data_IF_943835905364
#
_entry.id   IF_943835905364
#
_cell.length_a   1.000
_cell.length_b   1.000
_cell.length_c   1.000
_cell.angle_alpha   90.00
_cell.angle_beta   90.00
_cell.angle_gamma   90.00
#
_symmetry.space_group_name_H-M   'P 1'
#
loop_
_entity.id
_entity.type
_entity.pdbx_description
1 polymer ?
#
# COMPACT_ATOMS: atom_id res chain seq x y z
N UNK A 1 17.39 -54.88 -26.55
CA UNK A 1 16.66 -53.50 -26.99
C UNK A 1 15.69 -53.36 -26.55
N UNK A 2 15.49 -51.85 -26.62
CA UNK A 2 14.42 -51.27 -25.99
C UNK A 2 13.50 -51.79 -24.05
N UNK A 3 13.17 -51.04 -23.83
CA UNK A 3 11.66 -49.84 -23.83
C UNK A 3 12.03 -48.78 -22.77
N UNK A 4 12.50 -47.49 -23.85
CA UNK A 4 12.77 -46.08 -22.76
C UNK A 4 11.18 -45.71 -23.39
N UNK A 5 10.60 -45.62 -22.32
CA UNK A 5 9.51 -44.29 -22.45
C UNK A 5 9.69 -42.92 -22.59
N UNK A 6 9.32 -42.20 -23.48
CA UNK A 6 9.70 -40.73 -23.81
C UNK A 6 8.45 -40.18 -22.22
N UNK A 7 9.14 -39.88 -20.97
CA UNK A 7 9.04 -39.24 -20.34
C UNK A 7 8.40 -37.63 -21.08
N UNK A 8 6.81 -37.25 -21.74
CA UNK A 8 6.68 -36.31 -22.56
C UNK A 8 6.50 -35.29 -20.85
N UNK A 9 8.06 -34.22 -21.39
CA UNK A 9 7.23 -33.14 -20.40
C UNK A 9 6.28 -32.30 -20.99
N UNK A 10 5.26 -32.56 -20.04
CA UNK A 10 4.17 -31.31 -20.92
C UNK A 10 4.56 -30.31 -19.82
N UNK A 11 4.86 -28.67 -20.71
CA UNK A 11 5.75 -27.95 -20.01
C UNK A 11 4.13 -27.11 -19.40
N UNK A 12 3.74 -27.42 -18.23
CA UNK A 12 2.62 -26.69 -17.60
C UNK A 12 3.12 -25.07 -17.79
N UNK A 13 2.13 -24.38 -18.05
CA UNK A 13 2.61 -22.62 -17.88
C UNK A 13 1.86 -22.37 -16.76
N UNK A 14 2.86 -22.61 -15.76
CA UNK A 14 2.63 -21.88 -14.58
C UNK A 14 2.10 -20.64 -14.76
N UNK A 15 1.12 -20.14 -14.43
CA UNK A 15 0.36 -18.90 -14.56
C UNK A 15 0.89 -18.11 -12.85
N UNK A 16 1.63 -16.86 -12.97
CA UNK A 16 1.79 -15.98 -12.20
C UNK A 16 0.47 -16.39 -10.58
N UNK A 17 0.97 -16.14 -9.92
CA UNK A 17 -0.15 -16.37 -8.62
C UNK A 17 -0.78 -14.93 -8.69
N UNK A 18 -2.23 -15.07 -8.27
CA UNK A 18 -3.16 -14.02 -8.17
C UNK A 18 -2.84 -13.08 -7.60
N UNK A 19 -2.06 -11.19 -7.83
CA UNK A 19 -1.71 -10.36 -7.00
C UNK A 19 -2.83 -9.71 -6.56
N UNK A 20 -2.53 -9.61 -5.02
CA UNK A 20 -3.11 -9.69 -3.63
C UNK A 20 -3.62 -7.54 -3.76
N UNK A 21 -4.87 -7.87 -3.63
CA UNK A 21 -5.34 -6.24 -3.72
C UNK A 21 -6.36 -6.21 -2.39
N UNK A 22 -5.71 -5.04 -1.53
CA UNK A 22 -5.67 -4.40 -0.24
C UNK A 22 -6.71 -3.15 -0.28
N UNK A 23 -7.41 -2.77 0.72
CA UNK A 23 -8.21 -1.42 0.64
C UNK A 23 -8.14 -1.24 2.75
N UNK A 24 -7.27 -0.03 2.73
CA UNK A 24 -7.21 0.12 3.96
C UNK A 24 -8.78 1.20 4.50
N UNK A 25 -9.61 0.76 4.87
CA UNK A 25 -10.78 1.81 5.59
C UNK A 25 -10.33 2.37 6.54
N UNK A 26 -9.68 2.40 7.81
CA UNK A 26 -9.00 3.40 8.41
C UNK A 26 -7.80 3.81 8.74
N UNK A 27 -7.15 4.25 7.78
CA UNK A 27 -6.20 4.95 8.06
C UNK A 27 -6.20 6.59 8.31
N UNK A 28 -5.33 6.43 8.78
CA UNK A 28 -4.99 8.48 9.73
C UNK A 28 -3.74 9.17 9.16
N UNK A 29 -4.22 9.07 7.62
CA UNK A 29 -2.99 10.12 6.91
C UNK A 29 -2.84 11.08 7.34
N UNK A 30 -3.17 11.97 8.18
CA UNK A 30 -3.11 12.86 8.86
C UNK A 30 -2.80 13.14 10.18
N UNK A 31 -2.25 12.08 11.20
CA UNK A 31 -1.76 11.87 11.57
C UNK A 31 0.15 12.38 11.40
N UNK A 32 0.64 13.73 12.52
CA UNK A 32 1.65 14.30 12.52
C UNK A 32 3.26 13.12 12.44
N UNK A 33 3.02 12.36 12.88
CA UNK A 33 3.75 10.84 12.67
C UNK A 33 4.55 10.48 11.17
N UNK A 34 3.42 10.85 10.43
CA UNK A 34 3.40 10.85 8.87
C UNK A 34 4.21 11.82 8.81
N UNK A 35 4.65 12.71 9.51
CA UNK A 35 5.35 13.97 8.71
C UNK A 35 6.40 14.05 9.79
N UNK A 36 6.31 12.66 10.35
CA UNK A 36 8.06 12.93 11.60
C UNK A 36 7.71 14.01 12.50
N UNK A 37 6.27 14.34 12.90
CA UNK A 37 6.49 15.06 14.12
C UNK A 37 5.40 13.66 15.30
N UNK A 38 6.59 13.99 16.16
CA UNK A 38 6.57 12.77 17.29
C UNK A 38 6.37 13.56 18.61
N UNK A 39 5.52 13.96 19.33
CA UNK A 39 5.02 14.96 21.11
C UNK A 39 5.70 16.10 20.76
N UNK A 40 5.06 16.84 19.46
CA UNK A 40 5.42 17.59 18.46
C UNK A 40 7.45 18.23 18.77
N UNK A 41 8.00 16.92 18.68
CA UNK A 41 9.22 17.50 18.12
C UNK A 41 9.75 16.23 16.79
N UNK A 42 10.44 17.01 15.89
CA UNK A 42 10.37 16.26 14.49
C UNK A 42 11.77 15.48 15.20
N UNK A 43 11.45 14.20 14.34
CA UNK A 43 12.29 13.28 14.70
C UNK A 43 13.09 12.33 13.23
N UNK A 44 12.21 12.82 11.84
CA UNK A 44 13.03 12.73 10.92
C UNK A 44 11.55 13.54 9.83
N UNK A 45 12.60 14.22 8.78
CA UNK A 45 11.91 14.78 7.60
C UNK A 45 10.26 13.80 7.24
N UNK A 46 9.73 14.81 6.41
CA UNK A 46 8.07 14.56 5.85
C UNK A 46 8.34 13.13 4.63
N UNK A 47 7.90 11.96 5.07
CA UNK A 47 8.17 11.02 4.50
C UNK A 47 6.62 10.28 4.14
N UNK A 48 5.24 11.27 4.51
CA UNK A 48 4.38 10.59 3.87
C UNK A 48 3.82 10.02 2.49
N UNK A 49 4.68 10.85 1.33
CA UNK A 49 4.63 9.92 0.17
C UNK A 49 5.10 8.76 0.24
N UNK A 50 6.24 8.45 0.58
CA UNK A 50 6.76 7.02 0.80
C UNK A 50 6.24 5.82 1.49
N UNK A 51 5.44 6.38 2.31
CA UNK A 51 4.82 5.91 2.95
C UNK A 51 3.32 5.02 2.07
N UNK A 52 2.73 6.10 1.20
CA UNK A 52 1.56 5.92 0.53
C UNK A 52 2.13 5.11 -1.20
N UNK A 53 3.70 5.48 -1.08
CA UNK A 53 4.12 4.46 -2.22
C UNK A 53 4.46 3.03 -1.52
N UNK A 54 4.50 2.71 -0.43
CA UNK A 54 5.05 1.01 -0.26
C UNK A 54 3.82 0.69 -0.18
N UNK A 55 2.73 1.38 0.34
CA UNK A 55 1.29 1.01 0.66
C UNK A 55 0.66 0.67 -0.91
N UNK A 56 0.84 1.12 -1.78
CA UNK A 56 0.66 0.78 -3.20
C UNK A 56 1.23 0.03 -3.93
N UNK A 57 3.16 -0.17 -3.69
CA UNK A 57 3.70 -1.79 -3.83
C UNK A 57 3.13 -2.76 -3.07
N UNK A 58 2.78 -2.94 -1.84
CA UNK A 58 2.11 -3.89 -1.35
C UNK A 58 0.87 -4.31 -1.65
N UNK A 59 0.60 -3.57 -2.69
CA UNK A 59 -1.36 -4.06 -3.24
C UNK A 59 -2.09 -2.98 -2.27
N UNK A 60 -2.46 -2.13 -1.51
CA UNK A 60 -2.80 -1.70 -1.26
C UNK A 60 -4.01 -0.29 -2.38
N UNK A 61 -4.55 -0.64 -2.43
CA UNK A 61 -4.78 0.36 -3.65
C UNK A 61 -6.25 1.16 -3.23
N UNK A 62 -6.34 0.94 -2.50
CA UNK A 62 -7.64 1.87 -1.80
C UNK A 62 -7.22 2.14 -0.15
N UNK A 63 -7.62 3.55 -0.28
CA UNK A 63 -7.46 4.00 1.22
C UNK A 63 -8.55 4.71 1.60
N UNK A 64 -8.85 4.67 2.77
CA UNK A 64 -10.03 6.01 3.35
C UNK A 64 -9.37 6.34 4.25
N UNK A 65 -9.45 7.54 4.20
CA UNK A 65 -8.91 8.84 4.99
C UNK A 65 -9.71 8.88 6.17
N UNK A 66 -9.33 8.61 7.59
CA UNK A 66 -9.97 8.51 8.45
C UNK A 66 -10.01 10.06 9.10
N UNK A 67 -11.10 10.91 9.58
CA UNK A 67 -10.79 11.98 10.00
C UNK A 67 -12.53 12.01 11.72
N UNK A 68 -11.58 12.42 12.90
CA UNK A 68 -12.36 12.32 13.95
C UNK A 68 -13.31 13.69 14.52
N UNK A 69 -12.67 14.94 13.37
CA UNK A 69 -13.27 16.33 13.54
C UNK A 69 -13.37 16.96 12.40
N UNK A 70 -14.00 18.09 12.17
CA UNK A 70 -14.39 18.60 11.02
C UNK A 70 -12.81 19.44 10.56
N UNK A 71 -11.57 19.53 11.79
CA UNK A 71 -10.80 20.11 11.05
C UNK A 71 -9.75 19.39 10.65
N UNK A 72 -9.76 18.02 11.02
CA UNK A 72 -9.12 16.62 10.48
C UNK A 72 -9.59 16.48 9.37
N UNK A 73 -10.88 16.60 8.96
CA UNK A 73 -12.07 16.29 7.61
C UNK A 73 -11.03 17.23 6.65
N UNK A 74 -11.25 18.28 7.16
CA UNK A 74 -10.34 19.54 5.98
C UNK A 74 -8.88 19.12 5.74
N UNK A 75 -8.46 18.85 6.56
CA UNK A 75 -6.91 18.29 6.56
C UNK A 75 -7.02 17.03 5.45
N UNK A 76 -7.59 15.87 6.01
CA UNK A 76 -7.59 14.73 5.00
C UNK A 76 -8.49 14.92 3.86
N UNK A 77 -9.37 15.64 3.39
CA UNK A 77 -9.32 15.75 2.15
C UNK A 77 -8.10 16.84 1.43
N UNK A 78 -7.14 17.67 1.99
CA UNK A 78 -6.03 18.15 1.34
C UNK A 78 -5.15 16.95 0.92
N UNK A 79 -4.74 15.92 1.82
CA UNK A 79 -4.16 14.67 1.90
C UNK A 79 -4.86 14.10 0.24
N UNK A 80 -6.07 13.65 0.24
CA UNK A 80 -6.69 12.80 -0.50
C UNK A 80 -6.54 13.57 -1.77
N UNK A 81 -6.23 14.57 -1.92
CA UNK A 81 -5.97 15.94 -3.05
C UNK A 81 -4.78 15.67 -3.97
N UNK A 82 -4.05 15.33 -2.69
CA UNK A 82 -2.26 15.66 -2.85
C UNK A 82 -2.01 13.98 -3.28
N UNK A 83 -2.35 13.09 -3.28
CA UNK A 83 -2.25 11.55 -3.32
C UNK A 83 -3.23 11.04 -4.17
N UNK A 84 -4.12 11.79 -4.71
CA UNK A 84 -5.33 11.56 -6.24
C UNK A 84 -5.13 10.42 -7.09
#
# INVERSE_FOLDING_TARGET
MSTDLPFSSSSTTEQPPPKLRFADIGINLTDPVYNGIYHSKSQHPDDLADVVARARAAGCMKMMVTASDLDCARKALDVVRKFR
#
